data_IF_069259961663
#
_entry.id   IF_069259961663
#
_cell.length_a   1.000
_cell.length_b   1.000
_cell.length_c   1.000
_cell.angle_alpha   90.00
_cell.angle_beta   90.00
_cell.angle_gamma   90.00
#
_symmetry.space_group_name_H-M   'P 1'
#
loop_
_entity.id
_entity.type
_entity.pdbx_description
1 polymer ?
#
# COMPACT_ATOMS: atom_id res chain seq x y z
N UNK A 1 4.45 7.52 -2.05
CA UNK A 1 5.75 6.24 -1.81
C UNK A 1 7.06 7.33 -2.31
N UNK A 2 7.64 7.58 -1.75
CA UNK A 2 8.78 8.68 -2.41
C UNK A 2 10.00 7.74 -1.56
N UNK A 3 11.42 8.34 -2.15
CA UNK A 3 12.96 8.30 -1.14
C UNK A 3 12.52 9.53 -0.52
N UNK A 4 13.66 9.99 0.44
CA UNK A 4 14.09 10.74 0.97
C UNK A 4 14.09 12.45 -0.11
N UNK A 5 14.80 11.99 -1.12
CA UNK A 5 14.51 13.29 -1.83
C UNK A 5 13.30 13.64 -2.63
N UNK A 6 11.96 12.77 -2.80
CA UNK A 6 10.87 13.01 -3.17
C UNK A 6 10.62 12.13 -4.36
N UNK A 7 11.70 11.27 -4.82
CA UNK A 7 11.49 10.74 -6.52
C UNK A 7 10.43 9.66 -5.86
N UNK A 8 9.26 9.25 -6.87
CA UNK A 8 8.45 8.22 -6.49
C UNK A 8 9.19 7.00 -6.48
N UNK A 9 8.66 6.26 -5.99
CA UNK A 9 8.84 4.94 -5.69
C UNK A 9 8.19 3.95 -6.48
N UNK A 10 8.20 4.14 -8.00
CA UNK A 10 7.65 3.17 -9.04
C UNK A 10 7.66 2.26 -9.41
N UNK A 11 7.10 0.94 -9.34
CA UNK A 11 7.15 -0.58 -9.56
C UNK A 11 7.31 -1.14 -8.88
N UNK A 12 7.35 -0.69 -7.09
CA UNK A 12 8.12 -1.32 -6.22
C UNK A 12 6.60 -2.47 -5.72
N UNK A 13 6.46 -3.47 -5.71
CA UNK A 13 5.39 -4.18 -4.99
C UNK A 13 5.22 -4.19 -3.79
N UNK A 14 3.64 -3.87 -3.12
CA UNK A 14 2.92 -3.81 -2.04
C UNK A 14 2.08 -5.02 -2.16
N UNK A 15 2.98 -5.52 -0.79
CA UNK A 15 2.23 -7.12 -0.17
C UNK A 15 1.16 -6.88 0.67
N UNK A 16 -0.06 -7.13 0.88
CA UNK A 16 -1.37 -6.63 1.66
C UNK A 16 -1.86 -8.05 1.36
N UNK A 17 -2.31 -8.50 2.92
CA UNK A 17 -2.38 -9.61 3.19
C UNK A 17 -3.34 -9.22 4.39
N UNK A 18 -4.83 -10.14 4.86
CA UNK A 18 -5.63 -10.06 5.78
C UNK A 18 -6.85 -9.59 5.50
N UNK A 19 -7.61 -9.58 6.23
CA UNK A 19 -9.38 -9.37 5.99
C UNK A 19 -9.80 -10.13 5.36
N UNK A 20 -9.43 -11.80 4.82
CA UNK A 20 -9.78 -12.79 3.36
C UNK A 20 -8.97 -12.24 2.13
N UNK A 21 -7.86 -11.37 2.07
CA UNK A 21 -6.96 -11.83 0.79
C UNK A 21 -5.58 -11.68 0.75
N UNK A 22 -4.90 -11.49 -0.07
CA UNK A 22 -3.67 -11.87 -0.12
C UNK A 22 -3.15 -11.59 -1.18
N UNK A 23 -2.60 -10.34 -1.42
CA UNK A 23 -2.84 -10.12 -3.29
C UNK A 23 -1.21 -8.73 -3.54
N UNK A 24 -0.71 -8.87 -4.31
CA UNK A 24 0.40 -7.85 -4.82
C UNK A 24 -0.05 -7.00 -5.50
N UNK A 25 0.26 -5.31 -5.12
CA UNK A 25 -0.14 -4.22 -6.00
C UNK A 25 1.34 -3.74 -6.40
N UNK A 26 1.23 -3.33 -7.57
CA UNK A 26 2.51 -2.76 -7.96
C UNK A 26 2.03 -0.84 -7.72
N UNK A 27 3.11 -0.23 -7.33
CA UNK A 27 2.87 1.44 -6.97
C UNK A 27 2.74 1.66 -8.04
N UNK A 28 2.31 2.64 -8.32
CA UNK A 28 2.27 3.56 -9.58
C UNK A 28 1.49 3.14 -10.88
N UNK A 29 1.38 1.84 -10.67
CA UNK A 29 0.66 0.74 -12.25
C UNK A 29 -0.33 1.74 -12.62
N UNK A 30 -1.64 2.13 -12.11
CA UNK A 30 -2.65 2.45 -12.32
C UNK A 30 -2.75 4.40 -12.61
N UNK A 31 -2.74 4.86 -13.39
CA UNK A 31 -2.52 6.03 -13.36
C UNK A 31 -3.46 6.83 -12.99
N UNK A 32 -4.62 6.67 -13.02
CA UNK A 32 -6.23 7.12 -12.14
C UNK A 32 -5.84 7.35 -10.71
N UNK A 33 -5.30 6.38 -9.95
CA UNK A 33 -4.69 6.44 -8.43
C UNK A 33 -3.77 7.42 -8.59
N UNK A 34 -2.73 7.90 -9.85
CA UNK A 34 -1.88 8.85 -9.24
C UNK A 34 -2.56 10.41 -9.66
N UNK A 35 -3.43 10.49 -10.13
CA UNK A 35 -4.61 11.69 -10.31
C UNK A 35 -5.13 11.78 -8.99
N UNK A 36 -5.97 10.54 -8.18
CA UNK A 36 -6.66 11.10 -7.40
C UNK A 36 -5.58 11.15 -6.25
N UNK A 37 -4.98 10.64 -5.94
CA UNK A 37 -3.55 11.06 -5.05
C UNK A 37 -2.79 11.85 -5.13
N UNK A 38 -2.56 12.24 -6.08
CA UNK A 38 -1.55 13.58 -6.61
C UNK A 38 0.12 13.12 -6.69
N UNK A 39 0.19 11.92 -6.62
CA UNK A 39 1.82 10.85 -6.43
C UNK A 39 1.62 9.72 -7.59
N UNK A 40 2.78 9.66 -8.38
CA UNK A 40 2.90 9.24 -9.46
C UNK A 40 3.23 7.48 -8.62
N UNK A 41 3.73 7.19 -7.54
CA UNK A 41 3.64 6.08 -7.25
C UNK A 41 2.54 5.72 -5.95
N UNK A 42 1.18 6.48 -6.60
CA UNK A 42 0.33 5.75 -5.76
C UNK A 42 -0.44 4.01 -6.19
N UNK A 43 -1.35 3.42 -5.17
CA UNK A 43 -1.67 2.33 -5.27
C UNK A 43 -3.43 2.42 -4.35
N UNK A 44 -3.62 1.46 -4.38
CA UNK A 44 -5.36 1.50 -4.09
C UNK A 44 -5.13 0.09 -3.69
N UNK A 45 -6.12 -0.44 -2.60
CA UNK A 45 -6.52 -1.84 -2.60
C UNK A 45 -8.00 -1.49 -1.57
N UNK A 46 -9.17 -2.07 -2.45
CA UNK A 46 -10.40 -2.36 -1.93
C UNK A 46 -10.75 -3.40 -1.07
N UNK A 47 -11.49 -3.37 -0.50
CA UNK A 47 -12.05 -4.83 0.32
C UNK A 47 -13.01 -5.25 0.57
N UNK A 48 -13.97 -4.33 0.97
CA UNK A 48 -15.81 -4.26 0.61
C UNK A 48 -16.37 -3.09 0.67
N UNK A 49 -17.25 -2.99 0.13
CA UNK A 49 -18.54 -1.67 -0.43
C UNK A 49 -19.20 -1.68 1.45
N UNK A 50 -18.95 -2.38 2.63
CA UNK A 50 -19.97 -2.47 3.56
C UNK A 50 -18.41 -2.39 4.87
N UNK A 51 -18.53 -1.42 5.99
CA UNK A 51 -17.77 -0.94 6.80
C UNK A 51 -18.06 -2.73 7.93
N UNK A 52 -16.80 -3.55 7.91
CA UNK A 52 -16.91 -4.35 8.88
C UNK A 52 -15.44 -4.42 9.52
N UNK A 53 -15.25 -4.65 10.44
CA UNK A 53 -13.77 -4.46 11.21
C UNK A 53 -13.09 -5.62 10.85
N UNK A 54 -11.90 -5.06 10.35
CA UNK A 54 -10.97 -6.26 9.69
C UNK A 54 -9.53 -5.62 10.04
N UNK A 55 -8.39 -6.47 10.22
CA UNK A 55 -7.23 -6.41 10.03
C UNK A 55 -6.21 -6.40 9.04
N UNK A 56 -5.47 -5.66 8.35
CA UNK A 56 -5.01 -5.44 7.40
C UNK A 56 -3.44 -5.51 7.70
N UNK A 57 -2.50 -6.36 6.57
CA UNK A 57 -1.08 -5.72 6.75
C UNK A 57 -0.77 -5.53 5.99
N UNK A 58 0.38 -4.46 5.38
CA UNK A 58 0.64 -4.06 4.16
C UNK A 58 2.33 -3.82 4.60
N UNK A 59 3.02 -4.78 3.46
CA UNK A 59 4.43 -4.68 3.11
C UNK A 59 4.88 -4.19 1.87
N UNK A 60 6.23 -3.13 1.74
CA UNK A 60 6.75 -3.09 0.74
C UNK A 60 8.05 -4.19 0.75
N UNK A 61 8.22 -4.25 -0.82
CA UNK A 61 9.16 -5.75 -1.06
C UNK A 61 9.84 -5.06 -2.39
N UNK A 62 11.14 -5.27 -2.32
CA UNK A 62 12.02 -5.05 -3.38
C UNK A 62 12.06 -4.99 -5.01
N UNK A 63 11.56 -4.19 -5.64
CA UNK A 63 11.24 -4.84 -7.34
C UNK A 63 11.95 -4.96 -8.25
N UNK A 64 13.81 -5.70 -7.53
CA UNK A 64 15.17 -5.38 -8.02
C UNK A 64 15.29 -6.87 -8.30
N UNK A 65 15.34 -7.19 -7.10
CA UNK A 65 15.62 -8.84 -6.84
C UNK A 65 14.34 -9.76 -6.88
N UNK A 66 14.85 -11.11 -7.74
CA UNK A 66 14.12 -11.83 -8.56
C UNK A 66 13.28 -12.52 -6.58
N UNK A 67 13.42 -12.76 -6.01
CA UNK A 67 13.18 -12.89 -4.00
C UNK A 67 12.18 -11.98 -3.98
N UNK A 68 12.11 -10.90 -4.08
CA UNK A 68 11.12 -9.59 -3.50
C UNK A 68 11.12 -9.38 -2.28
N UNK A 69 12.75 -9.27 -1.36
CA UNK A 69 12.11 -9.41 -0.47
C UNK A 69 11.67 -8.12 0.58
N UNK A 70 11.11 -8.34 1.73
CA UNK A 70 10.81 -7.19 2.20
C UNK A 70 11.49 -6.06 2.37
N UNK A 71 11.41 -4.54 2.24
CA UNK A 71 12.36 -3.62 2.58
C UNK A 71 11.63 -2.43 3.54
N UNK A 72 10.52 -3.06 3.91
CA UNK A 72 9.84 -1.78 5.12
C UNK A 72 9.52 -2.99 6.11
N UNK A 73 9.36 -2.15 7.68
CA UNK A 73 8.43 -3.14 8.66
C UNK A 73 6.94 -3.43 8.29
N UNK A 74 6.86 -4.20 8.68
CA UNK A 74 4.75 -5.08 8.64
C UNK A 74 3.94 -3.65 8.98
N UNK A 75 3.37 -2.95 8.53
CA UNK A 75 2.32 -1.95 9.01
C UNK A 75 1.15 -3.32 9.38
N UNK A 76 0.56 -2.75 10.36
CA UNK A 76 -0.86 -3.33 10.65
C UNK A 76 -1.79 -2.44 10.87
N UNK A 77 -3.02 -2.16 10.29
CA UNK A 77 -4.00 -1.61 10.31
C UNK A 77 -5.36 -1.91 10.64
N UNK A 78 -5.53 -2.02 11.60
CA UNK A 78 -7.31 -2.08 12.37
C UNK A 78 -8.36 -1.20 11.94
N UNK A 79 -9.38 -1.37 11.08
CA UNK A 79 -10.17 -0.46 10.69
C UNK A 79 -11.45 -1.72 11.79
N UNK A 80 -12.09 -0.43 12.44
CA UNK A 80 -13.19 -0.67 13.38
C UNK A 80 -14.39 -0.90 12.87
N UNK A 81 -14.84 -0.81 11.62
CA UNK A 81 -15.90 -1.43 10.90
C UNK A 81 -17.06 -0.29 11.27
N UNK A 82 -16.95 1.31 10.93
CA UNK A 82 -17.60 1.69 11.03
C UNK A 82 -17.69 2.93 9.70
N UNK A 83 -17.96 4.05 9.22
CA UNK A 83 -17.68 4.39 8.04
C UNK A 83 -17.01 5.66 7.98
N UNK A 84 -16.78 6.20 9.26
CA UNK A 84 -15.93 6.86 9.68
C UNK A 84 -14.36 6.95 9.59
N UNK A 85 -14.29 5.26 9.84
CA UNK A 85 -12.60 4.73 9.72
C UNK A 85 -12.27 3.46 8.61
N UNK A 86 -13.17 3.69 7.49
CA UNK A 86 -13.30 2.61 6.80
C UNK A 86 -12.34 2.92 5.31
N UNK A 87 -11.20 4.23 6.05
CA UNK A 87 -10.20 3.98 5.01
C UNK A 87 -8.59 4.02 5.89
N UNK A 88 -7.81 3.88 5.56
CA UNK A 88 -6.65 3.65 6.09
C UNK A 88 -5.40 4.29 5.02
N UNK A 89 -4.70 5.45 5.36
CA UNK A 89 -3.62 5.82 4.58
C UNK A 89 -2.25 5.32 4.72
N UNK A 90 -1.53 4.52 4.23
CA UNK A 90 -0.37 4.23 4.21
C UNK A 90 0.90 4.57 2.98
N UNK A 91 1.79 5.38 3.94
CA UNK A 91 2.91 6.21 2.74
C UNK A 91 4.19 6.17 3.82
N UNK A 92 4.82 5.10 2.78
CA UNK A 92 5.85 4.67 2.68
C UNK A 92 7.39 5.94 2.11
N UNK A 93 8.00 6.10 3.30
CA UNK A 93 9.78 7.19 3.09
C UNK A 93 10.84 6.18 3.15
N UNK A 94 11.27 5.75 1.88
CA UNK A 94 12.71 5.11 1.64
C UNK A 94 13.88 5.96 2.16
N UNK A 95 14.21 5.61 3.49
CA UNK A 95 15.54 6.02 3.84
C UNK A 95 16.99 6.04 3.25
N UNK A 96 17.81 6.95 3.70
CA UNK A 96 19.34 6.31 2.87
C UNK A 96 19.83 4.99 3.00
#
# INVERSE_FOLDING_TARGET
>A
MQDLDGNPLIGYPVHIWGAGIDVVVTSGADARFNTIYGHQAAWEQFFDSHPKPMQVRVQLHDPYRDDHPPISEEIVIDLPGYCGAALGYVVFIQNH
#
